data_IF_342634674750
#
_entry.id   IF_342634674750
#
_cell.length_a   1.000
_cell.length_b   1.000
_cell.length_c   1.000
_cell.angle_alpha   90.00
_cell.angle_beta   90.00
_cell.angle_gamma   90.00
#
_symmetry.space_group_name_H-M   'P 1'
#
loop_
_entity.id
_entity.type
_entity.pdbx_description
1 polymer ?
#
# COMPACT_ATOMS: atom_id res chain seq x y z
N UNK A 1 -32.63 19.85 40.54
CA UNK A 1 -33.16 19.08 38.99
C UNK A 1 -32.51 19.60 37.82
N UNK A 2 -30.94 19.13 37.41
CA UNK A 2 -30.12 19.23 36.19
C UNK A 2 -30.81 18.15 35.23
N UNK A 3 -31.10 18.55 33.77
CA UNK A 3 -31.45 17.44 32.73
C UNK A 3 -30.49 17.72 31.73
N UNK A 4 -29.33 16.82 31.71
CA UNK A 4 -27.97 16.46 31.21
C UNK A 4 -28.70 17.20 29.63
N UNK A 5 -27.35 17.95 28.91
CA UNK A 5 -27.37 17.60 27.76
C UNK A 5 -26.44 16.87 27.29
N UNK A 6 -26.37 15.61 26.76
CA UNK A 6 -25.73 14.54 26.31
C UNK A 6 -25.83 14.72 24.37
N UNK A 7 -24.66 14.48 24.25
CA UNK A 7 -23.55 14.13 22.70
C UNK A 7 -24.65 14.65 21.45
N UNK A 8 -24.48 15.51 20.92
CA UNK A 8 -24.43 16.24 19.27
C UNK A 8 -22.79 15.98 19.27
N UNK A 9 -22.39 14.87 18.39
CA UNK A 9 -21.28 15.23 17.64
C UNK A 9 -20.94 16.28 17.05
N UNK A 10 -19.85 16.89 17.39
CA UNK A 10 -19.11 18.17 16.91
C UNK A 10 -18.86 17.81 15.26
N UNK A 11 -19.44 18.25 14.44
CA UNK A 11 -18.87 18.27 12.90
C UNK A 11 -18.13 19.46 13.01
N UNK A 12 -16.82 18.95 13.19
CA UNK A 12 -15.53 19.96 12.52
C UNK A 12 -15.11 20.02 11.34
N UNK A 13 -15.86 20.70 10.69
CA UNK A 13 -15.56 21.41 9.40
C UNK A 13 -14.60 21.97 9.08
N UNK A 14 -13.07 21.39 8.92
CA UNK A 14 -11.64 22.18 8.59
C UNK A 14 -12.47 22.73 7.26
N UNK A 15 -12.29 23.88 6.97
CA UNK A 15 -12.62 24.05 5.35
C UNK A 15 -11.19 24.97 5.14
N UNK A 16 -10.40 24.17 4.89
CA UNK A 16 -9.14 24.63 4.17
C UNK A 16 -8.63 24.06 2.76
N UNK A 17 -9.25 25.09 1.86
CA UNK A 17 -8.94 25.50 0.74
C UNK A 17 -9.84 24.21 -0.13
N UNK A 18 -10.34 23.32 -0.47
CA UNK A 18 -11.07 22.35 -1.12
C UNK A 18 -11.46 21.18 -0.34
N UNK A 19 -10.73 20.80 0.28
CA UNK A 19 -10.79 19.23 0.80
C UNK A 19 -12.18 19.52 1.81
N UNK A 20 -12.90 18.27 1.53
CA UNK A 20 -14.08 17.90 1.82
C UNK A 20 -13.65 16.72 3.27
N UNK A 21 -13.65 17.08 4.74
CA UNK A 21 -13.30 16.08 5.87
C UNK A 21 -14.56 15.72 6.21
N UNK A 22 -14.79 14.20 6.47
CA UNK A 22 -15.89 14.22 7.08
C UNK A 22 -15.43 13.40 7.99
N UNK A 23 -15.52 13.83 9.60
CA UNK A 23 -14.97 13.36 10.71
C UNK A 23 -15.81 12.75 11.44
N UNK A 24 -16.25 11.44 11.89
CA UNK A 24 -17.21 10.56 12.55
C UNK A 24 -16.43 10.14 13.34
N UNK A 25 -17.28 10.23 14.97
CA UNK A 25 -16.26 10.01 16.34
C UNK A 25 -16.18 8.22 17.09
N UNK A 26 -17.07 7.19 16.12
CA UNK A 26 -16.31 6.19 16.84
C UNK A 26 -16.06 5.44 16.06
N UNK A 27 -14.43 4.92 17.10
CA UNK A 27 -13.92 3.50 16.04
C UNK A 27 -13.79 3.84 14.31
N UNK A 28 -14.60 4.74 13.82
CA UNK A 28 -14.70 5.14 12.61
C UNK A 28 -13.45 5.10 11.80
N UNK A 29 -13.00 4.18 10.60
CA UNK A 29 -12.09 4.25 9.65
C UNK A 29 -12.30 5.77 8.85
N UNK A 30 -11.30 6.87 9.44
CA UNK A 30 -11.51 8.32 8.20
C UNK A 30 -11.46 7.81 7.13
N UNK A 31 -11.76 8.53 6.38
CA UNK A 31 -11.19 8.80 4.86
C UNK A 31 -10.80 10.12 4.74
N UNK A 32 -9.68 9.96 4.07
CA UNK A 32 -9.12 11.07 3.59
C UNK A 32 -8.88 11.04 2.07
N UNK A 33 -9.51 12.39 1.30
CA UNK A 33 -9.62 12.35 -0.49
C UNK A 33 -8.56 13.81 -0.45
N UNK A 34 -7.45 13.30 -1.48
CA UNK A 34 -6.50 14.78 -1.22
C UNK A 34 -6.42 14.84 -3.06
N UNK A 35 -6.09 16.13 -3.29
CA UNK A 35 -6.16 16.20 -4.96
C UNK A 35 -4.01 16.49 -4.83
N UNK A 36 -3.86 16.43 -5.78
CA UNK A 36 -2.54 16.97 -6.48
C UNK A 36 -2.12 18.67 -5.63
N UNK A 37 -0.61 18.27 -5.22
CA UNK A 37 -0.20 19.75 -4.60
C UNK A 37 -1.01 20.35 -3.37
N UNK A 38 -2.15 19.24 -2.79
CA UNK A 38 -2.24 19.76 -1.53
C UNK A 38 -1.48 19.06 -0.37
N UNK A 39 -1.52 19.91 0.98
CA UNK A 39 -0.90 19.16 2.15
C UNK A 39 -1.77 18.27 2.71
N UNK A 40 -0.82 16.86 3.00
CA UNK A 40 -1.54 15.78 3.15
C UNK A 40 -1.57 16.23 4.99
N UNK A 41 -2.85 16.29 5.89
CA UNK A 41 -2.76 16.68 7.33
C UNK A 41 -3.67 15.83 7.97
N UNK A 42 -3.00 14.84 8.50
CA UNK A 42 -3.35 13.80 8.88
C UNK A 42 -3.90 14.57 10.61
N UNK A 43 -4.92 14.30 11.03
CA UNK A 43 -5.15 15.60 12.23
C UNK A 43 -4.96 14.88 13.18
N UNK A 44 -4.37 15.24 14.77
CA UNK A 44 -4.17 14.53 15.86
C UNK A 44 -5.10 13.71 16.30
N UNK A 45 -4.78 12.52 16.54
CA UNK A 45 -5.48 11.60 17.23
C UNK A 45 -5.67 11.83 18.91
N UNK A 46 -6.78 12.07 19.21
CA UNK A 46 -6.97 12.21 20.59
C UNK A 46 -7.09 11.42 21.51
N UNK A 47 -6.84 11.84 22.81
CA UNK A 47 -6.16 10.84 24.09
C UNK A 47 -4.79 10.36 23.93
N UNK A 48 -4.20 10.72 22.81
CA UNK A 48 -2.85 9.89 22.70
C UNK A 48 -2.56 8.90 21.90
N UNK A 49 -3.80 8.64 21.19
CA UNK A 49 -3.54 7.61 20.43
C UNK A 49 -2.91 7.60 19.14
N UNK A 50 -2.44 6.68 18.13
CA UNK A 50 -1.47 6.69 17.69
C UNK A 50 -2.40 6.54 16.11
N UNK A 51 -1.86 6.92 14.97
CA UNK A 51 -2.40 7.28 13.36
C UNK A 51 -2.14 5.37 13.21
N UNK A 52 -3.08 4.97 12.73
CA UNK A 52 -3.22 3.59 11.57
C UNK A 52 -3.75 3.62 10.60
N UNK A 53 -2.51 3.79 9.49
CA UNK A 53 -3.12 4.15 8.24
C UNK A 53 -3.67 2.52 7.34
N UNK A 54 -4.55 2.11 7.30
CA UNK A 54 -5.59 1.22 6.83
C UNK A 54 -5.23 0.79 5.23
N UNK A 55 -5.37 1.72 4.66
CA UNK A 55 -5.38 2.19 2.59
C UNK A 55 -4.66 2.83 2.93
N UNK A 56 -3.55 2.98 1.53
CA UNK A 56 -2.84 4.09 1.01
C UNK A 56 -3.27 3.39 -0.57
N UNK A 57 -3.86 4.65 -1.52
CA UNK A 57 -4.03 4.68 -2.62
C UNK A 57 -3.94 5.75 -3.28
N UNK A 58 -3.47 5.79 -4.89
CA UNK A 58 -3.06 6.59 -5.34
C UNK A 58 -3.91 6.51 -6.38
N UNK A 59 -4.32 7.46 -7.14
CA UNK A 59 -5.38 6.90 -8.11
C UNK A 59 -5.57 8.50 -9.35
N UNK A 60 -6.67 8.31 -10.46
CA UNK A 60 -6.27 9.29 -11.35
C UNK A 60 -7.99 9.39 -11.70
N UNK A 61 -8.51 10.52 -12.03
CA UNK A 61 -10.13 10.15 -12.51
C UNK A 61 -10.02 11.86 -13.32
N UNK A 62 -10.57 11.30 -14.80
CA UNK A 62 -11.41 12.58 -15.54
C UNK A 62 -11.62 13.89 -14.41
N UNK A 63 -11.20 15.02 -14.72
CA UNK A 63 -11.80 16.42 -14.62
C UNK A 63 -13.39 16.44 -14.89
N UNK A 64 -14.08 16.90 -14.13
CA UNK A 64 -15.34 17.17 -14.05
C UNK A 64 -16.18 16.05 -12.98
N UNK A 65 -15.71 14.71 -12.53
CA UNK A 65 -15.63 14.47 -11.27
C UNK A 65 -16.16 15.14 -10.29
N UNK A 66 -16.99 15.35 -8.79
CA UNK A 66 -17.12 15.96 -7.70
C UNK A 66 -15.71 15.34 -7.00
N UNK A 67 -14.61 16.21 -7.07
CA UNK A 67 -13.55 16.56 -6.12
C UNK A 67 -12.75 15.04 -5.67
N UNK A 68 -11.63 15.03 -6.38
CA UNK A 68 -10.65 13.98 -5.95
C UNK A 68 -10.92 12.61 -5.56
N UNK A 69 -12.22 12.99 -5.31
CA UNK A 69 -12.86 10.95 -4.90
C UNK A 69 -12.39 9.81 -6.33
N UNK A 70 -12.46 8.57 -5.61
CA UNK A 70 -12.15 7.32 -6.72
C UNK A 70 -13.52 7.38 -7.61
N UNK A 71 -13.13 6.80 -8.45
CA UNK A 71 -14.16 6.86 -9.77
C UNK A 71 -14.42 5.64 -9.64
N UNK A 72 -16.05 4.97 -9.43
CA UNK A 72 -16.14 3.71 -9.66
C UNK A 72 -15.93 2.35 -10.65
N UNK A 73 -15.47 3.69 -11.92
CA UNK A 73 -15.36 2.76 -13.29
C UNK A 73 -14.18 2.99 -13.71
N UNK A 74 -12.88 3.36 -13.33
CA UNK A 74 -12.18 4.07 -13.36
C UNK A 74 -11.03 4.50 -12.52
N UNK A 75 -10.91 3.02 -11.72
CA UNK A 75 -10.19 3.17 -10.54
C UNK A 75 -9.01 2.60 -10.80
N UNK A 76 -7.59 3.55 -10.86
CA UNK A 76 -6.52 3.71 -11.36
C UNK A 76 -5.05 3.30 -9.98
N UNK A 77 -6.06 3.05 -8.93
CA UNK A 77 -5.69 2.81 -7.51
C UNK A 77 -4.20 1.62 -7.72
N UNK A 78 -3.22 2.55 -7.26
CA UNK A 78 -1.55 2.02 -7.11
C UNK A 78 -2.01 1.63 -5.31
N UNK A 79 -1.70 1.21 -4.87
CA UNK A 79 -1.74 0.76 -3.02
C UNK A 79 0.14 1.32 -3.10
N UNK A 80 0.05 2.33 -2.29
CA UNK A 80 0.94 3.21 -1.84
C UNK A 80 1.40 2.22 -0.31
N UNK A 81 3.17 2.72 -0.11
CA UNK A 81 3.41 2.83 1.66
C UNK A 81 3.78 3.92 2.29
N UNK A 82 3.70 4.93 1.03
CA UNK A 82 4.81 6.04 1.74
C UNK A 82 4.22 6.67 3.13
N UNK A 83 2.90 7.17 2.77
CA UNK A 83 2.55 7.78 3.99
C UNK A 83 2.16 6.51 5.13
N UNK A 84 2.43 5.71 4.89
CA UNK A 84 2.02 4.45 5.62
C UNK A 84 3.44 4.25 6.86
N UNK A 85 4.56 4.66 5.85
CA UNK A 85 5.82 4.96 6.55
C UNK A 85 5.84 6.07 7.27
N UNK A 86 5.65 7.15 6.59
CA UNK A 86 5.84 8.32 7.28
C UNK A 86 5.30 8.77 8.59
N UNK A 87 3.36 8.37 8.68
CA UNK A 87 2.56 8.85 9.66
C UNK A 87 1.96 7.62 10.37
N UNK A 88 2.56 6.51 9.73
CA UNK A 88 1.69 5.34 11.44
C UNK A 88 2.58 5.35 12.46
N UNK A 89 2.07 5.66 13.32
CA UNK A 89 2.80 5.32 14.84
C UNK A 89 2.46 6.96 15.19
N UNK A 90 2.36 7.85 14.96
CA UNK A 90 2.18 8.86 15.10
C UNK A 90 1.16 9.89 15.82
N UNK A 91 1.01 10.19 16.49
CA UNK A 91 -0.07 11.30 16.86
C UNK A 91 -0.58 12.28 16.57
N UNK A 92 0.15 13.01 15.51
CA UNK A 92 -0.04 13.74 14.30
C UNK A 92 0.75 13.66 12.69
N UNK A 93 0.45 13.99 12.03
CA UNK A 93 1.17 13.65 10.56
C UNK A 93 1.07 14.71 9.66
N UNK A 94 2.00 15.46 9.13
CA UNK A 94 1.79 16.63 8.22
C UNK A 94 2.54 16.63 6.60
N UNK A 95 2.88 15.31 6.29
CA UNK A 95 3.88 15.20 5.38
C UNK A 95 3.61 16.14 3.82
N UNK A 96 4.39 16.96 3.34
CA UNK A 96 4.13 17.75 2.17
C UNK A 96 3.92 16.48 1.11
N UNK A 97 2.64 16.13 0.80
CA UNK A 97 3.01 15.27 -0.69
C UNK A 97 3.37 16.02 -1.66
N UNK A 98 4.57 15.77 -2.06
CA UNK A 98 5.09 16.27 -3.73
C UNK A 98 4.84 15.05 -4.22
N UNK A 99 4.05 15.28 -5.44
CA UNK A 99 4.19 13.83 -6.71
C UNK A 99 5.09 14.01 -6.51
N UNK A 100 5.77 12.74 -6.23
CA UNK A 100 7.57 12.02 -6.93
C UNK A 100 7.56 12.51 -8.62
N UNK A 101 8.07 13.30 -9.53
CA UNK A 101 8.40 13.26 -10.33
C UNK A 101 8.38 11.60 -10.93
N UNK A 102 9.07 10.75 -9.95
CA UNK A 102 10.02 9.31 -10.40
C UNK A 102 9.10 7.94 -9.50
N UNK A 103 7.46 8.46 -9.21
CA UNK A 103 6.49 7.15 -9.77
C UNK A 103 5.85 7.62 -10.99
N UNK A 104 6.82 6.75 -11.64
CA UNK A 104 6.21 5.80 -12.85
C UNK A 104 4.71 5.65 -12.29
N UNK A 105 3.76 5.98 -11.79
CA UNK A 105 2.42 4.61 -11.89
C UNK A 105 2.28 4.25 -13.27
N UNK A 106 3.35 3.59 -13.67
CA UNK A 106 3.37 2.18 -14.74
C UNK A 106 2.14 2.90 -15.71
N UNK A 107 2.28 3.37 -16.78
CA UNK A 107 1.32 3.61 -17.30
C UNK A 107 0.37 2.28 -18.33
N UNK A 108 1.36 1.01 -17.97
CA UNK A 108 0.64 -0.13 -18.32
C UNK A 108 -0.73 -0.38 -17.19
N UNK A 109 -0.81 -0.02 -16.26
CA UNK A 109 -1.72 -0.59 -15.09
C UNK A 109 -2.85 0.45 -14.80
N UNK A 110 -2.83 1.92 -15.46
CA UNK A 110 -4.39 2.66 -15.97
C UNK A 110 -4.08 2.23 -17.74
N UNK A 111 -5.62 1.97 -17.54
CA UNK A 111 -5.95 2.06 -19.32
C UNK A 111 -5.79 3.44 -19.88
N UNK A 112 -4.76 3.85 -20.74
CA UNK A 112 -4.11 5.07 -21.69
C UNK A 112 -6.24 4.90 -22.22
N UNK A 113 -6.16 6.23 -21.53
CA UNK A 113 -7.40 6.94 -22.03
C UNK A 113 -7.14 7.39 -23.56
N UNK A 114 -7.33 6.81 -24.28
CA UNK A 114 -7.19 7.06 -25.85
C UNK A 114 -8.70 8.31 -25.89
N UNK A 115 -8.31 9.69 -25.56
CA UNK A 115 -9.34 10.49 -25.66
C UNK A 115 -8.47 11.82 -26.92
N UNK A 116 -8.79 11.76 -27.58
CA UNK A 116 -8.44 13.07 -28.63
C UNK A 116 -8.64 14.02 -28.25
N UNK A 117 -9.73 14.41 -27.31
CA UNK A 117 -9.65 15.55 -26.28
C UNK A 117 -8.72 15.51 -25.06
N UNK A 118 -8.18 16.30 -24.74
CA UNK A 118 -7.11 16.11 -23.58
C UNK A 118 -7.87 16.95 -22.56
N UNK A 119 -8.78 16.33 -22.08
CA UNK A 119 -9.34 16.05 -20.94
C UNK A 119 -7.77 16.05 -19.59
N UNK A 120 -7.94 17.04 -18.75
CA UNK A 120 -6.69 17.25 -17.60
C UNK A 120 -7.13 16.09 -16.32
N UNK A 121 -6.02 15.57 -16.48
CA UNK A 121 -6.88 14.01 -15.45
C UNK A 121 -6.13 14.78 -13.99
N UNK A 122 -6.52 14.68 -13.27
CA UNK A 122 -6.79 14.74 -11.93
C UNK A 122 -5.86 13.66 -11.23
N UNK A 123 -4.76 13.55 -10.47
CA UNK A 123 -4.19 12.74 -9.75
C UNK A 123 -5.12 12.61 -7.97
N UNK A 124 -5.43 11.95 -7.56
CA UNK A 124 -5.86 11.85 -5.99
C UNK A 124 -5.06 10.73 -5.43
N UNK A 125 -4.85 11.16 -4.12
CA UNK A 125 -4.45 10.29 -3.26
C UNK A 125 -5.83 10.01 -2.28
N UNK A 126 -6.27 8.87 -2.36
CA UNK A 126 -6.97 7.87 -1.12
C UNK A 126 -6.96 7.53 0.16
N UNK A 127 -6.22 7.88 1.63
CA UNK A 127 -6.24 7.27 2.43
C UNK A 127 -7.03 7.05 3.14
N UNK A 128 -7.42 6.06 4.21
CA UNK A 128 -8.09 5.29 5.00
C UNK A 128 -7.31 5.35 6.19
N UNK A 129 -7.60 5.61 7.19
CA UNK A 129 -7.13 5.48 9.08
C UNK A 129 -7.74 5.40 10.28
N UNK A 130 -7.25 4.86 10.87
CA UNK A 130 -7.76 4.71 11.96
C UNK A 130 -7.00 5.51 13.52
N UNK A 131 -7.59 5.79 14.51
CA UNK A 131 -6.92 6.38 16.02
C UNK A 131 -6.77 5.53 17.14
N UNK A 132 -5.47 4.79 17.08
CA UNK A 132 -5.46 3.26 17.92
C UNK A 132 -5.14 3.58 19.44
N UNK A 133 -5.21 3.32 20.30
CA UNK A 133 -4.46 3.71 21.47
C UNK A 133 -3.12 2.97 21.65
N UNK A 134 -2.99 2.00 21.18
CA UNK A 134 -1.54 1.25 21.02
C UNK A 134 -1.49 0.29 19.11
N UNK A 135 -0.16 0.62 18.72
CA UNK A 135 0.05 0.11 17.44
C UNK A 135 0.61 -1.14 18.09
N UNK A 136 0.69 -2.05 17.85
CA UNK A 136 1.47 -3.31 18.07
C UNK A 136 2.57 -3.04 17.39
N UNK A 137 3.78 -3.52 18.53
CA UNK A 137 4.92 -3.75 18.17
C UNK A 137 5.27 -4.00 16.66
N UNK A 138 6.20 -4.23 16.17
CA UNK A 138 6.86 -4.65 14.60
C UNK A 138 6.64 -6.00 15.12
N UNK A 139 5.84 -6.79 14.20
CA UNK A 139 5.83 -8.57 14.66
C UNK A 139 6.58 -8.91 13.42
N UNK A 140 7.86 -9.98 14.12
CA UNK A 140 9.00 -10.67 13.25
C UNK A 140 7.88 -11.57 12.15
N UNK A 141 8.98 -11.82 10.46
CA UNK A 141 8.63 -12.60 10.25
C UNK A 141 7.62 -14.04 10.59
N UNK A 142 6.65 -14.50 10.57
CA UNK A 142 6.07 -16.03 9.96
C UNK A 142 5.22 -15.99 12.03
N UNK A 143 5.10 -14.63 12.35
CA UNK A 143 4.48 -14.61 13.84
C UNK A 143 3.21 -14.28 12.98
N UNK A 144 2.55 -14.61 14.19
CA UNK A 144 0.93 -14.23 14.40
C UNK A 144 0.55 -12.76 13.99
N UNK A 145 -0.45 -11.88 13.43
CA UNK A 145 -0.23 -11.02 13.22
C UNK A 145 -1.89 -10.51 13.19
N UNK A 146 -2.54 -9.40 13.62
CA UNK A 146 -3.94 -9.01 13.74
C UNK A 146 -3.90 -8.13 12.53
N UNK A 147 -4.75 -8.27 11.33
CA UNK A 147 -5.04 -7.50 10.08
C UNK A 147 -5.63 -6.11 10.63
N UNK A 148 -4.48 -4.96 9.80
CA UNK A 148 -4.62 -4.00 10.27
C UNK A 148 -4.27 -3.11 11.73
N UNK A 149 -3.86 -4.09 12.35
CA UNK A 149 -3.46 -3.99 13.52
C UNK A 149 -2.20 -3.86 14.15
N UNK A 150 -1.73 -4.91 13.62
CA UNK A 150 -0.06 -5.06 13.46
C UNK A 150 0.61 -4.67 12.35
N UNK A 151 2.13 -4.04 12.58
CA UNK A 151 2.71 -4.53 11.23
C UNK A 151 4.25 -5.82 11.41
N UNK A 152 4.44 -6.21 10.18
CA UNK A 152 5.64 -6.62 9.95
C UNK A 152 6.94 -6.20 10.60
N UNK A 153 7.96 -6.45 11.11
CA UNK A 153 8.87 -5.91 11.10
C UNK A 153 10.21 -5.78 9.65
N UNK A 154 9.78 -6.50 9.31
CA UNK A 154 10.27 -6.13 7.36
C UNK A 154 9.24 -5.70 6.87
N UNK A 155 9.92 -4.40 5.85
CA UNK A 155 9.26 -3.20 5.03
C UNK A 155 8.64 -4.41 3.44
N UNK A 156 9.39 -5.33 3.57
CA UNK A 156 9.28 -5.90 2.26
C UNK A 156 7.97 -7.17 2.94
N UNK A 157 7.19 -7.21 4.17
CA UNK A 157 6.33 -8.20 4.20
C UNK A 157 4.87 -7.28 5.05
N UNK A 158 3.76 -8.05 4.99
CA UNK A 158 2.61 -7.83 5.35
C UNK A 158 2.37 -8.77 6.05
N UNK A 159 0.73 -8.02 6.75
CA UNK A 159 0.02 -9.43 7.48
C UNK A 159 -0.90 -9.94 6.71
N UNK A 160 -0.91 -11.40 6.39
CA UNK A 160 -1.25 -12.15 5.23
C UNK A 160 -3.01 -12.11 5.75
N UNK A 161 -3.50 -11.95 5.21
CA UNK A 161 -5.23 -11.95 5.60
C UNK A 161 -5.66 -13.60 5.45
N UNK A 162 -5.21 -14.25 4.92
CA UNK A 162 -5.35 -15.21 4.53
C UNK A 162 -4.92 -16.52 5.44
N UNK A 163 -3.19 -16.34 6.44
CA UNK A 163 -2.69 -17.12 7.23
C UNK A 163 -2.53 -16.34 8.66
N UNK A 164 -2.97 -15.07 9.13
CA UNK A 164 -2.94 -13.80 9.66
C UNK A 164 -0.90 -14.22 10.47
N UNK A 165 -0.55 -14.14 9.55
CA UNK A 165 1.25 -14.39 9.88
C UNK A 165 1.94 -12.88 9.37
N UNK A 166 2.55 -12.43 9.79
CA UNK A 166 3.49 -11.60 8.84
C UNK A 166 4.67 -12.62 7.88
N UNK A 167 4.13 -12.16 6.27
CA UNK A 167 4.56 -12.89 5.03
C UNK A 167 5.38 -11.70 4.30
N UNK A 168 5.93 -12.13 3.95
CA UNK A 168 6.66 -11.75 2.60
C UNK A 168 6.06 -11.15 1.86
N UNK A 169 5.67 -10.10 0.57
CA UNK A 169 4.76 -9.48 -0.18
C UNK A 169 5.42 -10.06 -1.68
N UNK A 170 4.37 -10.15 -2.54
CA UNK A 170 4.37 -10.57 -3.61
C UNK A 170 6.02 -10.28 -4.40
N UNK A 171 6.73 -11.51 -5.08
CA UNK A 171 7.80 -10.79 -5.74
C UNK A 171 9.57 -11.35 -4.64
N UNK A 172 8.76 -11.63 -3.53
CA UNK A 172 10.24 -11.52 -2.28
C UNK A 172 10.02 -13.05 -1.57
N UNK A 173 10.49 -13.09 -0.55
CA UNK A 173 11.06 -14.55 -0.09
C UNK A 173 11.36 -14.66 1.01
N UNK A 174 11.11 -15.15 2.19
CA UNK A 174 11.70 -15.42 3.21
C UNK A 174 13.17 -16.16 3.69
N UNK A 175 14.63 -15.39 3.99
CA UNK A 175 15.72 -16.10 3.59
C UNK A 175 15.84 -15.78 5.21
N UNK A 176 17.04 -16.89 5.71
CA UNK A 176 17.46 -16.70 7.20
C UNK A 176 18.62 -16.32 6.68
N UNK A 177 19.00 -14.62 7.43
CA UNK A 177 19.87 -14.09 7.56
C UNK A 177 20.65 -13.83 8.84
N UNK A 178 21.42 -13.50 9.17
CA UNK A 178 22.61 -13.99 10.67
C UNK A 178 21.29 -14.50 11.87
N UNK A 179 20.65 -15.72 11.45
CA UNK A 179 19.87 -16.21 12.27
C UNK A 179 18.56 -16.05 12.51
N UNK A 180 18.00 -14.66 11.35
CA UNK A 180 16.72 -14.25 11.80
C UNK A 180 16.52 -14.15 9.89
N UNK A 181 14.58 -14.47 9.88
CA UNK A 181 14.12 -13.98 8.66
C UNK A 181 14.04 -13.02 8.19
N UNK A 182 14.23 -12.66 6.84
CA UNK A 182 14.13 -11.45 6.17
C UNK A 182 13.82 -11.63 4.74
N UNK A 183 12.43 -10.98 4.02
CA UNK A 183 11.97 -10.69 2.76
C UNK A 183 13.44 -10.42 1.96
N UNK A 184 13.39 -11.48 1.36
CA UNK A 184 14.71 -11.29 -0.22
C UNK A 184 13.76 -11.27 -1.61
N UNK A 185 14.46 -10.51 -2.43
CA UNK A 185 13.55 -10.82 -3.77
C UNK A 185 14.05 -11.61 -4.23
N UNK A 186 13.04 -12.22 -4.75
CA UNK A 186 13.30 -13.39 -5.88
C UNK A 186 14.37 -13.19 -7.00
N UNK A 187 15.00 -13.98 -7.46
CA UNK A 187 16.21 -14.21 -7.83
C UNK A 187 15.79 -14.22 -9.39
N UNK A 188 15.96 -13.08 -10.53
CA UNK A 188 16.54 -13.14 -11.63
C UNK A 188 16.53 -14.53 -12.58
N UNK A 189 16.21 -14.55 -13.83
CA UNK A 189 17.00 -15.63 -14.20
C UNK A 189 18.34 -15.45 -14.49
N UNK A 190 19.02 -16.80 -14.40
CA UNK A 190 20.54 -16.62 -14.84
C UNK A 190 21.08 -15.74 -13.55
N UNK A 191 21.08 -15.24 -12.54
CA UNK A 191 21.20 -14.95 -11.38
C UNK A 191 21.80 -16.08 -10.57
N UNK A 192 22.61 -15.78 -9.37
CA UNK A 192 23.40 -16.53 -8.67
C UNK A 192 22.12 -16.82 -7.59
N UNK A 193 22.03 -18.03 -7.00
CA UNK A 193 21.26 -18.56 -6.02
C UNK A 193 21.82 -19.69 -5.51
N UNK A 194 21.27 -20.26 -4.05
CA UNK A 194 21.70 -21.21 -3.41
C UNK A 194 20.57 -21.88 -3.30
N UNK A 195 20.36 -23.48 -2.51
CA UNK A 195 18.79 -24.10 -2.17
C UNK A 195 18.94 -23.27 -0.94
N UNK A 196 17.95 -23.04 -0.49
CA UNK A 196 16.85 -22.99 -0.87
C UNK A 196 15.92 -21.75 -1.70
N UNK A 197 17.04 -21.03 -2.30
CA UNK A 197 16.36 -19.53 -3.07
C UNK A 197 15.21 -19.72 -3.79
N UNK A 198 14.41 -18.79 -4.11
CA UNK A 198 13.75 -18.70 -4.97
C UNK A 198 13.65 -17.74 -6.06
N UNK A 199 13.52 -18.12 -7.53
CA UNK A 199 13.59 -17.49 -8.65
C UNK A 199 12.32 -16.86 -8.84
N UNK A 200 12.50 -15.75 -9.71
CA UNK A 200 11.68 -15.16 -10.07
C UNK A 200 10.37 -15.71 -10.97
N UNK A 201 10.99 -16.68 -11.64
CA UNK A 201 9.84 -16.98 -12.44
C UNK A 201 9.13 -18.23 -12.25
N UNK A 202 7.99 -18.65 -11.93
CA UNK A 202 7.67 -19.83 -11.33
C UNK A 202 8.23 -21.33 -12.06
N UNK A 203 8.37 -21.24 -13.14
CA UNK A 203 9.05 -22.39 -14.18
C UNK A 203 10.44 -22.42 -14.11
N UNK A 204 11.37 -21.75 -12.83
CA UNK A 204 12.40 -21.50 -12.84
C UNK A 204 12.55 -22.65 -11.64
N UNK A 205 14.10 -22.97 -10.87
CA UNK A 205 14.72 -23.08 -10.02
C UNK A 205 16.32 -23.16 -9.48
N UNK A 206 16.46 -23.36 -8.61
CA UNK A 206 18.26 -22.54 -8.54
C UNK A 206 18.74 -24.22 -9.16
N UNK A 207 19.45 -24.40 -10.20
CA UNK A 207 20.45 -25.13 -10.54
C UNK A 207 21.53 -24.91 -11.02
N UNK A 208 22.63 -25.27 -10.41
CA UNK A 208 24.00 -25.50 -10.45
C UNK A 208 24.54 -23.87 -10.04
N UNK A 209 23.69 -23.06 -9.14
CA UNK A 209 24.32 -21.85 -8.36
C UNK A 209 23.53 -20.94 -9.32
N UNK A 210 22.71 -20.93 -9.81
CA UNK A 210 21.93 -20.37 -11.08
C UNK A 210 20.22 -20.60 -11.12
N UNK A 211 19.97 -19.43 -11.07
CA UNK A 211 18.06 -19.32 -11.69
C UNK A 211 18.54 -19.92 -12.48
N UNK A 212 17.39 -21.23 -13.31
CA UNK A 212 17.28 -21.45 -14.64
C UNK A 212 15.76 -21.95 -14.97
N UNK A 213 15.50 -22.57 -15.81
CA UNK A 213 14.29 -22.76 -15.93
C UNK A 213 14.35 -24.41 -15.97
N UNK A 214 13.16 -24.81 -15.08
CA UNK A 214 12.68 -26.29 -14.79
C UNK A 214 12.89 -27.16 -16.30
N UNK A 215 13.11 -28.88 -16.23
CA UNK A 215 13.28 -29.73 -17.14
C UNK A 215 11.87 -29.27 -17.69
N UNK A 216 11.53 -28.92 -18.82
CA UNK A 216 10.27 -29.09 -19.98
C UNK A 216 9.91 -27.37 -20.23
N UNK A 217 10.71 -26.82 -19.77
CA UNK A 217 10.66 -25.24 -19.46
C UNK A 217 11.70 -24.69 -20.58
N UNK A 218 11.38 -23.37 -21.11
CA UNK A 218 13.21 -22.49 -21.63
C UNK A 218 12.47 -21.42 -21.51
N UNK A 219 13.56 -20.35 -21.84
CA UNK A 219 14.09 -18.85 -21.03
C UNK A 219 13.40 -17.99 -22.26
N UNK A 220 12.17 -17.18 -22.62
CA UNK A 220 11.51 -16.30 -22.90
C UNK A 220 11.44 -14.77 -22.39
N UNK A 221 11.39 -14.24 -23.23
CA UNK A 221 11.72 -12.60 -22.49
C UNK A 221 11.88 -12.34 -21.36
N UNK A 222 13.05 -13.47 -20.05
CA UNK A 222 13.46 -13.06 -19.21
C UNK A 222 12.30 -13.95 -17.54
N UNK A 223 11.65 -14.82 -18.82
CA UNK A 223 10.68 -15.94 -17.73
C UNK A 223 11.26 -17.18 -18.36
N UNK A 224 10.22 -18.45 -17.35
CA UNK A 224 10.61 -19.65 -18.09
C UNK A 224 8.82 -19.95 -18.54
N UNK A 225 8.53 -20.24 -20.00
CA UNK A 225 7.94 -20.32 -20.84
C UNK A 225 7.42 -22.20 -21.43
N UNK A 226 6.46 -22.43 -21.63
CA UNK A 226 6.24 -23.65 -22.38
C UNK A 226 6.22 -23.71 -23.49
N UNK A 227 6.30 -24.88 -24.43
CA UNK A 227 6.25 -24.37 -25.72
C UNK A 227 4.88 -24.60 -26.41
N UNK A 228 4.16 -23.46 -26.69
CA UNK A 228 3.33 -23.12 -27.26
C UNK A 228 3.96 -23.41 -28.91
N UNK A 229 3.89 -24.73 -29.03
CA UNK A 229 4.21 -25.12 -31.00
C UNK A 229 2.94 -24.24 -31.16
N UNK A 230 3.29 -22.87 -32.34
CA UNK A 230 1.83 -22.66 -32.64
C UNK A 230 2.23 -23.62 -34.25
#
# INVERSE_FOLDING_TARGET
>A
MGSNFKDKGILCLLVILGCILEISQSQEVIQLNLCLNTRLVIPPCTGGKKINIILESYGRNPEGVERCQPHPTIDCTIRGDVFINLCQGKTECSPRFRPVPYYPIKASKCPQIETDDVEILTNYLHLEYQCLDRIRSRISLNQPCELNLDRCKDNNAHCDPDFLQCRCVKGYFAKIINGNPVCVPHIPLNGLCAVPDICNSTNAECRGGRCRCKPDFYEKYGSCGEFLLC
#
